data_IF_026117624326
#
_entry.id   IF_026117624326
#
_cell.length_a   1.000
_cell.length_b   1.000
_cell.length_c   1.000
_cell.angle_alpha   90.00
_cell.angle_beta   90.00
_cell.angle_gamma   90.00
#
_symmetry.space_group_name_H-M   'P 1'
#
loop_
_entity.id
_entity.type
_entity.pdbx_description
1 polymer ?
#
# COMPACT_ATOMS: atom_id res chain seq x y z
N UNK A 1 -5.94 -13.69 -12.10
CA UNK A 1 -5.28 -12.98 -13.00
C UNK A 1 -6.06 -13.79 -13.88
N UNK A 2 -6.44 -14.67 -14.46
CA UNK A 2 -7.22 -15.65 -15.43
C UNK A 2 -8.70 -14.70 -15.73
N UNK A 3 -9.89 -13.87 -14.72
CA UNK A 3 -10.86 -14.47 -14.66
C UNK A 3 -10.32 -12.76 -15.05
N UNK A 4 -9.39 -12.08 -14.56
CA UNK A 4 -9.21 -10.18 -15.19
C UNK A 4 -8.27 -10.39 -16.45
N UNK A 5 -8.50 -11.38 -17.35
CA UNK A 5 -7.72 -11.35 -18.82
C UNK A 5 -5.93 -10.75 -18.31
N UNK A 6 -5.50 -11.02 -17.71
CA UNK A 6 -4.58 -10.74 -17.55
C UNK A 6 -3.91 -8.88 -17.05
N UNK A 7 -5.16 -8.77 -15.92
CA UNK A 7 -4.68 -7.53 -15.49
C UNK A 7 -4.77 -7.31 -14.11
N UNK A 8 -4.47 -8.46 -13.44
CA UNK A 8 -4.30 -8.78 -11.98
C UNK A 8 -3.28 -8.34 -11.41
N UNK A 9 -2.83 -7.60 -10.42
CA UNK A 9 -1.54 -7.33 -9.47
C UNK A 9 -1.76 -7.87 -8.00
N UNK A 10 -0.92 -7.77 -7.21
CA UNK A 10 -0.75 -7.69 -6.25
C UNK A 10 0.00 -6.79 -5.25
N UNK A 11 -0.53 -6.12 -4.28
CA UNK A 11 0.23 -5.44 -2.94
C UNK A 11 0.19 -6.40 -1.91
N UNK A 12 1.59 -6.51 -1.74
CA UNK A 12 2.06 -7.24 -0.37
C UNK A 12 2.34 -6.61 0.52
N UNK A 13 2.04 -6.16 1.94
CA UNK A 13 1.78 -5.33 2.68
C UNK A 13 1.75 -6.50 3.66
N UNK A 14 2.80 -5.78 5.53
CA UNK A 14 2.87 -6.72 6.53
C UNK A 14 1.69 -6.87 7.49
N UNK A 15 0.64 -5.89 7.11
CA UNK A 15 -0.53 -5.93 7.63
C UNK A 15 -0.80 -4.88 8.42
N UNK A 16 -1.81 -4.29 9.33
CA UNK A 16 -1.78 -3.25 10.44
C UNK A 16 -1.92 -3.52 11.45
N UNK A 17 -3.69 -4.81 11.65
CA UNK A 17 -4.30 -5.47 12.30
C UNK A 17 -3.43 -6.67 13.25
N UNK A 18 -3.51 -6.23 14.67
CA UNK A 18 -2.24 -7.39 15.28
C UNK A 18 -3.38 -8.45 15.29
N UNK A 19 -4.75 -8.25 15.60
CA UNK A 19 -5.59 -9.41 15.74
C UNK A 19 -5.79 -10.60 14.80
N UNK A 20 -4.96 -10.38 13.55
CA UNK A 20 -4.84 -11.08 12.72
C UNK A 20 -3.85 -12.15 13.00
N UNK A 21 -3.34 -12.02 14.01
CA UNK A 21 -1.90 -12.62 13.92
C UNK A 21 -2.47 -14.04 15.11
N UNK A 22 -2.83 -13.48 16.15
CA UNK A 22 -3.31 -14.73 16.72
C UNK A 22 -4.40 -15.98 15.93
N UNK A 23 -5.48 -14.92 15.04
CA UNK A 23 -6.44 -15.48 14.61
C UNK A 23 -5.84 -17.25 13.55
N UNK A 24 -4.65 -16.53 13.20
CA UNK A 24 -4.01 -17.18 12.38
C UNK A 24 -2.89 -18.12 12.76
N UNK A 25 -2.33 -18.28 14.38
CA UNK A 25 -1.78 -18.81 14.95
C UNK A 25 -0.52 -18.62 14.51
N UNK A 26 -0.48 -17.45 14.42
CA UNK A 26 1.26 -16.43 14.40
C UNK A 26 1.22 -15.54 14.98
N UNK A 27 2.51 -15.43 15.61
CA UNK A 27 2.97 -14.18 16.79
C UNK A 27 3.74 -13.19 15.65
N UNK A 28 3.21 -12.20 16.50
CA UNK A 28 3.21 -10.99 16.13
C UNK A 28 5.26 -10.24 16.60
N UNK A 29 5.69 -11.21 18.05
CA UNK A 29 7.07 -11.02 17.40
C UNK A 29 7.82 -11.77 16.23
N UNK A 30 7.26 -12.38 15.17
CA UNK A 30 7.96 -12.79 14.54
C UNK A 30 7.34 -11.97 13.12
N UNK A 31 6.92 -10.91 13.13
CA UNK A 31 6.09 -9.78 12.30
C UNK A 31 7.33 -9.56 10.61
N UNK A 32 8.20 -9.01 11.01
CA UNK A 32 9.30 -9.10 9.76
C UNK A 32 9.91 -9.55 9.08
N UNK A 33 10.24 -10.80 10.16
CA UNK A 33 10.81 -12.47 9.67
C UNK A 33 9.45 -12.99 8.70
N UNK A 34 8.39 -13.18 9.35
CA UNK A 34 7.30 -13.47 8.75
C UNK A 34 7.03 -13.00 7.75
N UNK A 35 7.06 -11.47 7.67
CA UNK A 35 6.86 -10.77 5.82
C UNK A 35 8.08 -11.44 5.20
N UNK A 36 9.13 -11.35 5.51
CA UNK A 36 10.43 -11.65 4.98
C UNK A 36 10.59 -12.74 4.08
N UNK A 37 9.99 -13.83 4.65
CA UNK A 37 9.71 -15.29 4.32
C UNK A 37 8.98 -15.65 3.14
N UNK A 38 7.69 -14.88 3.63
CA UNK A 38 6.30 -14.84 3.08
C UNK A 38 6.44 -13.88 1.37
N UNK A 39 7.00 -13.40 1.40
CA UNK A 39 7.64 -12.52 0.46
C UNK A 39 8.61 -12.98 -0.48
N UNK A 40 9.72 -13.46 -0.36
CA UNK A 40 10.54 -14.73 -0.66
C UNK A 40 9.89 -16.19 -1.51
N UNK A 41 8.63 -16.43 -0.67
CA UNK A 41 8.13 -17.44 -1.06
C UNK A 41 7.05 -17.30 -2.56
N UNK A 42 5.94 -15.79 -2.30
CA UNK A 42 5.51 -15.32 -3.04
C UNK A 42 6.41 -15.04 -4.65
N UNK A 43 7.57 -14.31 -4.26
CA UNK A 43 8.11 -13.76 -5.34
C UNK A 43 8.58 -15.21 -6.28
N UNK A 44 9.47 -16.56 -5.50
CA UNK A 44 10.11 -17.59 -6.06
C UNK A 44 8.32 -18.24 -6.97
N UNK A 45 7.21 -18.12 -5.82
CA UNK A 45 5.97 -19.23 -6.39
C UNK A 45 5.77 -18.25 -7.79
N UNK A 46 5.71 -16.98 -7.83
CA UNK A 46 5.57 -16.44 -9.43
C UNK A 46 6.59 -16.67 -10.53
N UNK A 47 7.63 -16.83 -10.32
CA UNK A 47 8.73 -17.03 -11.27
C UNK A 47 8.85 -18.52 -11.55
N UNK A 48 9.11 -18.97 -10.84
CA UNK A 48 9.27 -20.27 -10.69
C UNK A 48 8.03 -21.46 -11.49
N UNK A 49 8.32 -22.45 -12.21
CA UNK A 49 7.00 -23.46 -12.42
C UNK A 49 6.91 -24.58 -11.37
N UNK A 50 8.25 -24.59 -11.01
CA UNK A 50 8.36 -26.10 -9.63
C UNK A 50 9.29 -25.51 -8.65
N UNK A 51 8.67 -25.48 -7.37
CA UNK A 51 9.01 -24.87 -6.25
C UNK A 51 9.99 -25.61 -5.26
N UNK A 52 10.73 -25.72 -5.38
CA UNK A 52 11.51 -25.98 -3.80
C UNK A 52 12.25 -25.00 -2.86
N UNK A 53 11.27 -25.21 -1.62
CA UNK A 53 11.32 -24.03 -0.77
C UNK A 53 11.44 -24.70 0.98
N UNK A 54 12.22 -23.81 2.00
CA UNK A 54 12.54 -24.32 2.89
C UNK A 54 12.12 -23.25 3.91
N UNK A 55 11.35 -22.84 5.00
CA UNK A 55 11.62 -21.31 5.71
C UNK A 55 10.86 -21.85 7.39
N UNK A 56 10.73 -21.00 8.02
CA UNK A 56 10.39 -21.33 9.86
C UNK A 56 9.05 -21.40 9.62
N UNK A 57 8.30 -20.65 9.34
CA UNK A 57 6.66 -20.50 9.10
C UNK A 57 5.95 -21.34 8.63
N UNK A 58 5.94 -22.14 7.58
CA UNK A 58 5.25 -23.46 6.91
C UNK A 58 6.36 -24.42 6.75
N UNK A 59 5.66 -25.59 6.76
CA UNK A 59 6.49 -27.11 6.44
C UNK A 59 7.25 -26.62 4.56
N UNK A 60 8.40 -27.28 4.32
CA UNK A 60 8.84 -26.99 3.06
C UNK A 60 8.08 -27.53 2.18
N UNK A 61 8.34 -26.84 0.89
CA UNK A 61 8.06 -27.57 -0.29
C UNK A 61 8.96 -28.09 -1.00
N UNK A 62 8.76 -29.33 -2.22
CA UNK A 62 9.46 -30.35 -2.42
C UNK A 62 8.84 -30.23 -3.88
N UNK A 63 9.84 -29.45 -5.35
CA UNK A 63 9.48 -29.47 -6.24
C UNK A 63 7.58 -29.52 -6.35
N UNK A 64 6.63 -28.45 -5.62
CA UNK A 64 5.79 -27.89 -6.08
C UNK A 64 5.39 -27.16 -7.26
N UNK A 65 4.41 -27.89 -7.77
CA UNK A 65 3.59 -26.84 -8.92
C UNK A 65 2.28 -25.95 -8.34
N UNK A 66 2.41 -24.63 -8.28
CA UNK A 66 1.21 -23.49 -8.37
C UNK A 66 0.26 -23.62 -9.37
N UNK A 67 -0.81 -23.78 -9.41
CA UNK A 67 -1.96 -23.64 -9.92
C UNK A 67 -3.03 -23.11 -10.02
N UNK A 68 -4.07 -22.27 -10.74
CA UNK A 68 -3.89 -21.94 -12.02
C UNK A 68 -2.28 -21.04 -11.86
N UNK A 69 -1.69 -20.69 -13.21
CA UNK A 69 -0.91 -20.12 -13.76
C UNK A 69 -0.65 -18.87 -14.34
N UNK A 70 -0.86 -17.72 -13.89
CA UNK A 70 -1.39 -16.43 -14.01
C UNK A 70 -0.86 -16.35 -15.86
N UNK A 71 -1.87 -15.73 -16.73
CA UNK A 71 -1.89 -15.31 -18.04
C UNK A 71 -0.67 -14.56 -18.18
N UNK A 72 0.46 -13.38 -17.28
CA UNK A 72 1.18 -12.55 -17.42
C UNK A 72 2.01 -13.09 -17.15
N UNK A 73 3.62 -12.98 -18.35
CA UNK A 73 4.71 -13.34 -18.19
C UNK A 73 4.93 -12.88 -16.42
N UNK A 74 5.17 -12.07 -15.99
CA UNK A 74 5.18 -12.01 -14.62
C UNK A 74 4.15 -10.83 -13.74
N UNK A 75 4.11 -11.95 -13.03
CA UNK A 75 2.46 -11.18 -12.27
C UNK A 75 3.18 -10.19 -11.39
N UNK A 76 2.81 -8.41 -11.65
CA UNK A 76 3.05 -7.43 -10.61
C UNK A 76 2.72 -7.40 -9.17
N UNK A 77 3.82 -7.94 -8.45
CA UNK A 77 3.87 -7.60 -7.25
C UNK A 77 4.50 -6.15 -6.56
N UNK A 78 3.84 -5.50 -5.57
CA UNK A 78 3.60 -4.43 -5.25
C UNK A 78 4.31 -4.22 -4.03
N UNK A 79 5.17 -4.06 -3.09
CA UNK A 79 5.88 -4.02 -2.08
C UNK A 79 4.45 -2.83 -0.80
N UNK A 80 3.85 -3.05 -0.16
CA UNK A 80 2.88 -1.88 0.20
C UNK A 80 3.54 -1.47 1.46
N UNK A 81 3.89 -0.19 1.75
CA UNK A 81 4.53 0.53 2.81
C UNK A 81 3.96 1.52 3.46
N UNK A 82 3.85 1.61 5.04
CA UNK A 82 2.87 3.01 5.21
C UNK A 82 4.11 3.77 6.10
N UNK A 83 5.35 3.56 6.59
CA UNK A 83 6.24 4.42 6.88
C UNK A 83 7.73 4.14 7.38
N UNK A 84 7.81 2.91 7.12
CA UNK A 84 8.62 2.36 8.47
C UNK A 84 10.29 1.94 6.81
N UNK A 85 11.31 2.70 7.28
CA UNK A 85 12.35 3.24 6.31
C UNK A 85 12.91 1.47 5.77
N UNK A 86 12.90 0.98 6.56
CA UNK A 86 13.45 -0.52 6.28
C UNK A 86 12.70 -1.38 5.14
N UNK A 87 11.01 -1.33 5.67
CA UNK A 87 10.29 -1.49 3.80
C UNK A 87 10.98 -0.75 2.72
N UNK A 88 11.23 0.62 2.49
CA UNK A 88 11.76 0.97 1.29
C UNK A 88 12.96 0.74 0.81
N UNK A 89 13.53 0.44 1.60
CA UNK A 89 15.25 -0.08 1.53
C UNK A 89 14.48 -1.70 0.99
N UNK A 90 13.87 -2.53 1.85
CA UNK A 90 13.67 -3.48 1.06
C UNK A 90 12.71 -3.73 -0.31
N UNK A 91 11.96 -2.92 -0.65
CA UNK A 91 11.21 -2.79 -1.82
C UNK A 91 12.27 -2.56 -3.42
N UNK A 92 13.56 -1.47 -2.40
CA UNK A 92 14.51 -1.04 -3.71
C UNK A 92 15.22 -2.18 -3.80
N UNK A 93 16.02 -2.98 -2.56
CA UNK A 93 16.63 -4.02 -3.00
C UNK A 93 16.51 -5.28 -3.91
N UNK A 94 15.03 -5.45 -3.92
CA UNK A 94 14.50 -6.37 -4.44
C UNK A 94 13.81 -5.82 -6.05
N UNK A 95 14.22 -4.98 -6.08
CA UNK A 95 13.64 -3.74 -7.74
C UNK A 95 12.17 -4.32 -7.74
N UNK A 96 11.33 -4.10 -6.80
CA UNK A 96 9.86 -4.11 -7.06
C UNK A 96 9.53 -2.92 -6.69
N UNK A 97 7.94 -2.71 -7.55
CA UNK A 97 7.43 -1.70 -7.34
C UNK A 97 6.78 -0.84 -6.29
N UNK A 98 6.86 0.19 -5.72
CA UNK A 98 6.46 0.79 -4.08
C UNK A 98 4.91 1.18 -4.27
N UNK A 99 3.99 0.56 -3.42
CA UNK A 99 2.87 1.09 -2.83
C UNK A 99 2.72 2.09 -1.76
N UNK A 100 2.88 3.14 -1.68
CA UNK A 100 2.97 3.87 -0.49
C UNK A 100 1.53 4.03 0.35
N UNK A 101 1.17 3.79 1.57
CA UNK A 101 0.14 4.22 2.23
C UNK A 101 -0.04 5.37 3.32
N UNK A 102 -0.53 6.01 2.52
CA UNK A 102 -0.21 7.57 3.49
C UNK A 102 -2.19 7.71 3.95
N UNK A 103 -2.54 7.33 5.38
CA UNK A 103 -3.80 7.14 5.33
C UNK A 103 -3.81 7.93 6.48
N UNK A 104 -3.14 9.23 6.46
CA UNK A 104 -3.05 10.69 7.61
C UNK A 104 -2.04 11.11 7.06
N UNK A 105 -1.82 12.49 7.86
CA UNK A 105 -0.50 13.70 7.88
C UNK A 105 -0.52 13.99 6.43
N UNK A 106 0.71 14.47 6.34
CA UNK A 106 1.28 14.83 4.73
C UNK A 106 1.88 14.11 3.87
N UNK A 107 1.32 14.33 3.02
CA UNK A 107 1.67 13.27 1.59
C UNK A 107 3.61 13.43 1.57
N UNK A 108 3.78 14.96 1.14
CA UNK A 108 5.16 15.47 0.92
C UNK A 108 6.06 14.86 2.05
N UNK A 109 6.01 14.12 3.84
CA UNK A 109 6.81 13.70 4.25
C UNK A 109 7.78 12.31 4.16
N UNK A 110 7.20 11.76 3.15
CA UNK A 110 7.05 10.02 2.03
C UNK A 110 8.30 10.38 1.41
N UNK A 111 8.35 11.83 0.92
CA UNK A 111 9.87 12.06 -0.31
C UNK A 111 11.46 11.18 0.51
N UNK A 112 11.66 11.63 1.90
CA UNK A 112 12.99 11.26 1.93
C UNK A 112 13.15 9.37 1.96
N UNK A 113 11.89 8.88 2.58
CA UNK A 113 11.84 7.20 2.40
C UNK A 113 11.65 7.04 0.77
N UNK A 114 11.54 8.18 -0.16
CA UNK A 114 11.41 7.09 -1.51
C UNK A 114 12.48 7.56 -2.40
N UNK A 115 13.18 8.82 -1.34
CA UNK A 115 14.85 8.40 -1.69
C UNK A 115 15.64 7.29 -1.64
N UNK A 116 15.27 6.61 -0.23
CA UNK A 116 15.50 5.81 0.07
C UNK A 116 15.49 4.31 -0.39
N UNK A 117 14.43 4.38 -1.36
CA UNK A 117 14.13 3.13 -2.11
C UNK A 117 14.85 3.29 -3.20
N UNK A 118 14.86 4.43 -3.68
CA UNK A 118 15.61 4.77 -5.03
C UNK A 118 17.38 4.13 -4.52
N UNK A 119 17.78 4.74 -3.63
CA UNK A 119 19.13 4.20 -3.23
C UNK A 119 19.88 2.75 -3.05
N UNK A 120 18.60 1.84 -2.40
CA UNK A 120 18.66 0.71 -2.06
C UNK A 120 18.87 0.25 -3.42
N UNK A 121 17.65 0.48 -4.72
CA UNK A 121 17.85 0.19 -5.85
C UNK A 121 18.65 0.44 -6.64
N UNK A 122 19.75 1.07 -6.46
CA UNK A 122 20.96 1.40 -7.01
C UNK A 122 21.64 0.47 -6.71
N UNK A 123 22.06 0.63 -5.63
CA UNK A 123 22.84 -0.08 -5.23
C UNK A 123 22.90 -1.89 -5.19
N UNK A 124 21.39 -2.20 -5.09
CA UNK A 124 21.53 -3.63 -5.71
C UNK A 124 21.12 -3.77 -6.98
N UNK A 125 21.75 -2.73 -8.49
CA UNK A 125 21.67 -3.30 -9.19
C UNK A 125 20.89 -2.59 -10.40
N UNK A 126 19.86 -2.42 -9.63
CA UNK A 126 18.43 -2.17 -10.79
C UNK A 126 18.24 -0.70 -11.38
N UNK A 127 17.73 -0.78 -12.71
CA UNK A 127 17.39 0.73 -12.93
C UNK A 127 16.36 1.14 -12.78
N UNK A 128 16.45 2.12 -12.07
CA UNK A 128 15.37 3.20 -11.20
C UNK A 128 13.98 3.59 -12.51
N UNK A 129 14.81 3.65 -13.88
CA UNK A 129 13.58 3.93 -14.31
C UNK A 129 12.84 3.16 -14.92
N UNK A 130 12.70 1.77 -14.52
CA UNK A 130 11.71 0.37 -14.37
C UNK A 130 11.27 0.43 -13.27
N UNK A 131 11.59 1.14 -11.78
CA UNK A 131 11.11 0.90 -10.99
C UNK A 131 9.41 2.32 -10.69
N UNK A 132 8.64 1.79 -10.22
CA UNK A 132 7.52 2.73 -10.21
C UNK A 132 6.93 2.81 -8.76
N UNK A 133 6.69 3.71 -8.92
CA UNK A 133 6.11 4.38 -7.19
C UNK A 133 4.50 4.75 -7.50
N UNK A 134 3.86 4.19 -6.67
CA UNK A 134 2.03 4.00 -6.54
C UNK A 134 1.84 4.98 -4.93
N UNK A 135 0.55 5.98 -4.97
CA UNK A 135 0.08 6.53 -4.11
C UNK A 135 -1.39 5.75 -3.72
N UNK A 136 -1.30 5.26 -2.60
CA UNK A 136 -2.55 4.82 -1.72
C UNK A 136 -3.35 6.03 -0.72
N UNK A 137 -4.46 6.90 -0.90
CA UNK A 137 -4.89 7.08 0.61
C UNK A 137 -6.41 7.29 0.17
N UNK A 138 -6.84 7.72 1.43
CA UNK A 138 -8.64 7.57 1.62
C UNK A 138 -8.97 9.14 0.00
N UNK A 139 -9.91 8.49 -0.37
CA UNK A 139 -10.57 9.40 -1.62
C UNK A 139 -11.67 9.05 -2.27
N UNK A 140 -12.12 9.98 -2.57
CA UNK A 140 -13.85 10.38 -3.01
C UNK A 140 -14.29 11.38 -4.18
N UNK A 141 -14.65 11.26 -5.27
CA UNK A 141 -14.65 12.62 -5.75
C UNK A 141 -16.35 12.50 -6.27
N UNK A 142 -16.91 13.84 -5.49
CA UNK A 142 -18.40 14.33 -6.10
C UNK A 142 -18.88 15.04 -7.13
N UNK A 143 -19.64 15.90 -7.35
CA UNK A 143 -19.67 16.99 -7.95
C UNK A 143 -19.56 18.50 -7.64
N UNK A 144 -18.78 18.61 -6.32
CA UNK A 144 -18.26 19.53 -5.87
C UNK A 144 -17.44 18.80 -4.41
N UNK A 145 -16.77 19.93 -3.84
CA UNK A 145 -15.94 19.47 -2.86
C UNK A 145 -17.70 19.44 -1.72
N UNK A 146 -18.31 20.87 -1.30
CA UNK A 146 -19.24 20.21 -0.58
C UNK A 146 -19.83 18.95 -0.23
N UNK A 147 -20.69 18.48 -1.41
CA UNK A 147 -21.16 17.27 -1.96
C UNK A 147 -20.32 15.97 -1.18
N UNK A 148 -18.88 16.30 -2.01
CA UNK A 148 -17.82 14.79 -1.30
C UNK A 148 -17.99 14.70 -0.04
N UNK A 149 -17.54 15.80 0.93
CA UNK A 149 -17.59 16.05 2.11
C UNK A 149 -18.94 15.21 3.01
N UNK A 150 -19.69 15.81 2.53
CA UNK A 150 -20.83 15.54 2.96
C UNK A 150 -21.42 14.28 2.77
N UNK A 151 -21.18 13.68 1.60
CA UNK A 151 -21.02 12.02 1.44
C UNK A 151 -19.99 11.22 2.14
N UNK A 152 -18.56 11.53 2.38
CA UNK A 152 -17.72 11.17 2.72
C UNK A 152 -17.39 10.94 4.40
N UNK A 153 -17.69 12.10 4.94
CA UNK A 153 -17.34 12.27 6.32
C UNK A 153 -18.30 11.98 7.28
N UNK A 154 -19.68 11.03 7.30
CA UNK A 154 -20.55 10.80 8.52
C UNK A 154 -19.81 9.48 8.14
N UNK A 155 -19.77 8.54 7.04
CA UNK A 155 -19.07 7.01 7.40
C UNK A 155 -17.65 6.55 7.80
N UNK A 156 -16.65 8.15 7.29
CA UNK A 156 -14.84 8.11 7.82
C UNK A 156 -15.02 8.49 9.60
N UNK A 157 -16.27 9.40 9.81
CA UNK A 157 -16.12 9.37 11.01
C UNK A 157 -16.86 7.90 12.42
N UNK A 158 -17.79 7.52 11.81
CA UNK A 158 -17.91 5.97 12.07
C UNK A 158 -16.71 5.13 12.18
N UNK A 159 -16.27 4.80 11.45
CA UNK A 159 -15.58 4.04 11.20
C UNK A 159 -13.52 3.99 11.71
N UNK A 160 -13.70 5.43 11.62
CA UNK A 160 -12.33 5.97 12.78
C UNK A 160 -12.62 6.05 13.92
N UNK A 161 -13.74 6.45 14.60
CA UNK A 161 -14.48 6.77 15.60
C UNK A 161 -14.53 4.79 16.56
N UNK A 162 -14.85 3.88 15.49
CA UNK A 162 -14.76 2.34 16.19
C UNK A 162 -13.32 1.99 16.01
N UNK A 163 -12.65 1.99 15.15
CA UNK A 163 -11.27 1.62 15.57
C UNK A 163 -10.28 2.54 16.53
N UNK A 164 -10.89 3.82 16.41
CA UNK A 164 -10.11 4.69 17.73
C UNK A 164 -10.50 4.23 19.14
N UNK A 165 -11.58 4.03 19.41
CA UNK A 165 -11.85 3.32 20.59
C UNK A 165 -11.01 2.11 21.30
N UNK A 166 -10.72 1.32 19.83
CA UNK A 166 -9.88 -0.06 20.21
C UNK A 166 -8.48 0.31 20.27
N UNK A 167 -7.81 1.43 19.61
CA UNK A 167 -6.53 1.80 19.49
C UNK A 167 -6.00 3.19 20.57
N UNK A 168 -7.16 3.74 21.56
CA UNK A 168 -6.61 5.10 22.19
C UNK A 168 -6.71 5.94 21.70
N UNK A 169 -7.60 5.87 20.58
CA UNK A 169 -7.13 7.32 19.43
C UNK A 169 -8.20 8.24 19.96
N UNK A 170 -8.23 9.60 20.16
CA UNK A 170 -9.21 10.51 20.49
C UNK A 170 -10.32 10.59 19.11
N UNK A 171 -11.36 10.45 19.41
CA UNK A 171 -12.53 11.07 18.66
C UNK A 171 -12.35 12.14 17.19
N UNK A 172 -12.88 11.73 15.83
CA UNK A 172 -12.48 12.42 14.80
C UNK A 172 -13.68 13.47 15.26
N UNK A 173 -12.69 14.72 14.48
CA UNK A 173 -13.56 16.14 14.17
C UNK A 173 -13.35 16.52 13.03
N UNK A 174 -14.46 17.62 12.73
CA UNK A 174 -14.18 17.96 11.24
C UNK A 174 -13.23 18.68 10.64
N UNK A 175 -13.11 19.35 11.95
CA UNK A 175 -11.59 20.04 11.91
C UNK A 175 -10.16 19.33 11.74
N UNK A 176 -10.26 18.23 12.01
CA UNK A 176 -9.32 17.26 11.78
C UNK A 176 -9.16 16.99 10.16
N UNK A 177 -10.37 16.28 10.45
CA UNK A 177 -10.96 16.09 8.76
C UNK A 177 -10.63 16.98 7.71
N UNK A 178 -11.08 18.36 7.73
CA UNK A 178 -10.70 19.11 7.20
C UNK A 178 -9.11 19.49 7.03
N UNK A 179 -8.57 19.32 7.63
CA UNK A 179 -6.57 19.77 7.78
C UNK A 179 -6.04 18.29 6.72
N UNK A 180 -6.43 17.37 7.00
CA UNK A 180 -6.75 16.16 5.96
C UNK A 180 -7.03 16.19 4.33
N UNK A 181 -8.23 16.88 4.09
CA UNK A 181 -8.34 17.04 2.78
C UNK A 181 -7.51 18.25 2.26
N UNK A 182 -7.15 19.43 3.17
CA UNK A 182 -6.62 20.17 2.66
C UNK A 182 -5.69 20.19 1.53
N UNK A 183 -4.64 20.97 1.64
CA UNK A 183 -3.62 21.29 0.27
C UNK A 183 -2.59 20.04 0.38
N UNK A 184 -1.81 20.04 1.84
CA UNK A 184 -0.69 19.45 2.35
C UNK A 184 -1.31 17.71 2.85
N UNK A 185 -2.43 17.58 3.05
CA UNK A 185 -3.47 16.80 3.83
C UNK A 185 -3.08 15.71 3.01
N UNK A 186 -3.44 14.44 3.09
CA UNK A 186 -3.07 13.29 2.62
C UNK A 186 -4.63 12.90 1.73
N UNK A 187 -5.81 13.09 2.19
CA UNK A 187 -7.23 12.61 1.58
C UNK A 187 -7.33 13.52 0.26
N UNK A 188 -7.67 12.64 -0.47
CA UNK A 188 -8.29 13.31 -1.79
C UNK A 188 -9.21 13.19 -1.75
N UNK A 189 -10.23 14.03 -1.56
CA UNK A 189 -11.50 14.48 -1.17
C UNK A 189 -12.12 15.44 -1.39
N UNK A 190 -13.14 15.67 -2.94
CA UNK A 190 -13.57 16.90 -3.56
C UNK A 190 -14.30 16.95 -5.03
N UNK A 191 -14.28 18.02 -5.20
CA UNK A 191 -14.66 17.96 -6.96
C UNK A 191 -13.68 17.20 -7.91
N UNK A 192 -14.09 17.06 -9.38
CA UNK A 192 -13.31 16.53 -10.36
C UNK A 192 -11.63 17.02 -10.22
N UNK A 193 -12.06 18.67 -10.15
CA UNK A 193 -10.96 19.78 -10.81
C UNK A 193 -9.90 19.94 -9.59
N UNK A 194 -10.22 19.88 -7.95
CA UNK A 194 -9.85 20.45 -6.95
C UNK A 194 -9.09 18.66 -6.49
N UNK A 195 -9.86 17.61 -7.31
CA UNK A 195 -9.02 16.14 -6.68
C UNK A 195 -8.00 15.83 -7.98
N UNK A 196 -7.68 16.25 -8.89
CA UNK A 196 -6.49 16.41 -10.25
C UNK A 196 -5.65 17.28 -9.67
N UNK A 197 -5.94 18.19 -9.34
CA UNK A 197 -4.69 19.51 -8.70
C UNK A 197 -3.89 18.85 -8.07
N UNK A 198 -5.06 18.03 -6.95
CA UNK A 198 -4.18 17.55 -5.53
C UNK A 198 -3.81 16.16 -5.65
N UNK A 199 -3.84 15.64 -6.77
CA UNK A 199 -2.75 14.50 -7.62
C UNK A 199 -1.72 14.51 -8.13
N UNK A 200 -1.88 15.55 -9.11
CA UNK A 200 -0.65 16.53 -9.57
C UNK A 200 0.38 16.63 -8.77
N UNK A 201 -0.22 17.93 -7.20
CA UNK A 201 0.51 18.28 -6.27
C UNK A 201 1.26 17.24 -5.76
N UNK A 202 0.67 15.79 -5.39
CA UNK A 202 1.06 14.60 -4.91
C UNK A 202 2.32 14.00 -5.79
N UNK A 203 1.91 14.01 -6.91
CA UNK A 203 2.96 13.97 -7.33
C UNK A 203 4.44 14.36 -7.68
N UNK A 204 4.12 15.51 -7.68
CA UNK A 204 5.56 16.50 -7.92
C UNK A 204 5.92 16.60 -6.38
N UNK A 205 5.31 16.72 -5.45
CA UNK A 205 5.78 16.42 -3.34
C UNK A 205 6.73 15.24 -3.76
N UNK A 206 6.18 14.06 -4.50
CA UNK A 206 6.94 12.61 -4.18
C UNK A 206 7.82 12.41 -5.06
N UNK A 207 8.37 13.12 -6.28
CA UNK A 207 9.08 13.13 -7.05
C UNK A 207 8.82 12.42 -8.35
N UNK A 208 7.23 11.64 -8.70
CA UNK A 208 7.13 11.73 -9.45
C UNK A 208 5.70 9.86 -8.95
N UNK A 209 4.95 9.92 -9.29
CA UNK A 209 3.84 8.41 -9.38
C UNK A 209 3.21 8.19 -10.55
N UNK A 210 3.31 6.59 -10.54
CA UNK A 210 2.38 6.22 -11.85
C UNK A 210 0.94 5.67 -11.32
N UNK A 211 1.11 5.56 -10.08
CA UNK A 211 -0.36 5.29 -9.61
C UNK A 211 -0.85 5.81 -8.63
N UNK A 212 -2.42 6.10 -8.54
CA UNK A 212 -2.77 6.45 -7.28
C UNK A 212 -4.63 5.41 -6.78
N UNK A 213 -4.52 5.03 -6.08
CA UNK A 213 -5.25 4.23 -5.60
C UNK A 213 -6.41 4.82 -4.18
N UNK A 214 -7.84 5.04 -4.52
CA UNK A 214 -8.76 5.53 -3.67
C UNK A 214 -9.16 4.47 -2.72
N UNK A 215 -9.06 4.80 -1.37
CA UNK A 215 -9.93 3.75 -0.35
C UNK A 215 -11.53 4.98 -0.54
N UNK A 216 -12.28 4.24 -0.76
CA UNK A 216 -13.60 4.98 -0.97
C UNK A 216 -14.55 4.43 -0.06
N UNK A 217 -14.56 2.79 1.00
CA UNK A 217 -15.08 2.30 1.65
C UNK A 217 -16.15 3.00 2.90
N UNK A 218 -15.70 4.21 3.14
CA UNK A 218 -16.28 5.05 3.51
C UNK A 218 -17.79 5.87 3.42
N UNK A 219 -17.24 5.91 2.04
CA UNK A 219 -18.19 6.75 1.37
C UNK A 219 -19.65 5.57 1.17
N UNK A 220 -20.49 6.20 2.05
CA UNK A 220 -22.00 5.30 2.39
C UNK A 220 -23.33 5.86 1.35
#
# INVERSE_FOLDING_TARGET
DLVSNGRAEIVAGRGSFTEAFPLFGLDFNDYDDLYAEKLDLLLRIRDENKVTWSGKFRPPLENQTVYPRPLQEKLPVWVGVGGTPASFVRAGTLGLPLMIAVIGGETHRFRPLIDLYYEAAEKAGHDKSSLKVGLHSLGFVANSKEEAIERYYPGYRIWFNQIGKERGWPPVTMERFEQQIGDLGAYVIGGPEEVAEKLIRHSKALGGISRFTFQIDNAG
#
